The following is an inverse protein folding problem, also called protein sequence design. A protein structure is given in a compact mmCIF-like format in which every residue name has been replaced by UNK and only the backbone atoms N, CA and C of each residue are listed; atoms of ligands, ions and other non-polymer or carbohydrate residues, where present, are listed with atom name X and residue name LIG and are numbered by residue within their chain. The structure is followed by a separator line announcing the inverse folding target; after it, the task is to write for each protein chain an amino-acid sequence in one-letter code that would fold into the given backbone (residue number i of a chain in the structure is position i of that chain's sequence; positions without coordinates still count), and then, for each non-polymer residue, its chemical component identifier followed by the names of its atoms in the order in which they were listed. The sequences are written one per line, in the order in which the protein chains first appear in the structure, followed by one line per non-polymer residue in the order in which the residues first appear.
data_IF_066163267400
#
_entry.id   IF_066163267400
#
_cell.length_a   1.000
_cell.length_b   1.000
_cell.length_c   1.000
_cell.angle_alpha   90.00
_cell.angle_beta   90.00
_cell.angle_gamma   90.00
#
_symmetry.space_group_name_H-M   'P 1'
#
loop_
_entity.id
_entity.type
_entity.pdbx_description
1 polymer ?
#
# COMPACT_ATOMS: atom_id res chain seq x y z
N UNK A 1 13.70 3.29 -3.76
CA UNK A 1 12.19 3.19 -4.03
C UNK A 1 11.65 4.87 -4.22
N UNK A 2 11.71 5.69 -3.49
CA UNK A 2 11.15 6.90 -3.83
C UNK A 2 11.37 7.52 -5.18
N UNK A 3 12.49 6.96 -5.89
CA UNK A 3 12.38 7.34 -6.91
C UNK A 3 11.29 6.71 -8.10
N UNK A 4 10.95 5.51 -8.03
CA UNK A 4 9.80 4.84 -9.08
C UNK A 4 8.13 5.17 -8.66
N UNK A 5 8.22 5.58 -7.62
CA UNK A 5 7.01 6.53 -6.64
C UNK A 5 7.32 7.99 -7.49
N UNK A 6 8.51 8.42 -6.92
CA UNK A 6 8.31 9.99 -8.05
C UNK A 6 8.05 9.80 -9.26
N UNK A 7 8.58 8.71 -10.02
CA UNK A 7 8.14 8.70 -11.49
C UNK A 7 6.88 8.45 -11.78
N UNK A 8 6.15 7.70 -10.58
CA UNK A 8 4.68 7.11 -11.19
C UNK A 8 3.79 8.58 -10.66
N UNK A 9 4.03 9.22 -9.82
CA UNK A 9 3.32 10.50 -9.95
C UNK A 9 3.53 11.51 -10.98
N UNK A 10 4.97 12.00 -11.52
CA UNK A 10 5.45 12.77 -12.53
C UNK A 10 4.13 12.02 -13.76
N UNK A 11 3.90 10.88 -13.83
CA UNK A 11 2.85 9.99 -14.49
C UNK A 11 1.66 10.34 -14.75
N UNK A 12 1.04 11.19 -13.50
CA UNK A 12 -0.72 11.38 -12.95
C UNK A 12 -0.96 10.63 -12.19
N UNK A 13 -0.12 9.72 -11.14
CA UNK A 13 -0.20 9.10 -10.10
C UNK A 13 -1.07 9.83 -9.40
N UNK A 14 -2.28 9.25 -8.10
CA UNK A 14 -2.87 9.61 -7.19
C UNK A 14 -2.21 9.07 -6.19
N UNK A 15 -2.26 9.64 -4.87
CA UNK A 15 -2.05 9.58 -3.86
C UNK A 15 -3.49 8.90 -2.92
N UNK A 16 -3.59 7.47 -2.91
CA UNK A 16 -5.13 7.06 -2.36
C UNK A 16 -4.36 6.25 -1.02
N UNK A 17 -4.58 7.33 0.53
CA UNK A 17 -4.79 6.70 0.99
C UNK A 17 -6.35 6.45 1.81
N UNK A 18 -5.89 5.56 2.75
CA UNK A 18 -7.32 5.40 3.77
C UNK A 18 -6.82 5.45 4.93
N UNK A 19 -7.99 5.85 6.23
CA UNK A 19 -8.26 6.20 7.32
C UNK A 19 -8.17 4.68 8.19
N UNK A 20 -6.94 4.19 8.48
CA UNK A 20 -7.30 2.62 9.25
C UNK A 20 -7.34 2.83 10.06
N UNK A 21 -8.07 2.34 11.57
CA UNK A 21 -8.28 2.46 12.50
C UNK A 21 -8.03 0.97 13.34
N UNK A 22 -7.32 0.55 14.33
CA UNK A 22 -6.86 -0.68 14.88
C UNK A 22 -7.25 -0.66 16.21
N UNK A 23 -7.82 -1.63 16.65
CA UNK A 23 -8.42 -1.97 18.13
C UNK A 23 -7.81 -2.97 18.75
N UNK A 24 -7.25 -2.58 20.27
CA UNK A 24 -6.56 -3.65 20.84
C UNK A 24 -8.05 -3.43 21.80
N UNK A 25 -8.03 -5.13 22.02
CA UNK A 25 -8.89 -5.72 22.91
C UNK A 25 -7.94 -6.37 24.40
N UNK A 26 -8.98 -6.40 25.35
CA UNK A 26 -8.11 -7.38 26.56
C UNK A 26 -8.56 -8.85 25.81
N UNK A 27 -8.22 -9.61 27.38
CA UNK A 27 -7.93 -11.29 27.12
C UNK A 27 -10.05 -11.57 26.79
N UNK A 28 -10.25 -10.98 27.92
CA UNK A 28 -11.36 -10.64 27.99
C UNK A 28 -12.50 -10.41 26.67
N UNK A 29 -11.67 -10.02 25.90
CA UNK A 29 -12.95 -9.48 24.49
C UNK A 29 -13.23 -7.97 24.85
N UNK A 30 -13.06 -7.18 25.95
CA UNK A 30 -13.34 -5.90 26.11
C UNK A 30 -12.64 -4.89 25.50
N UNK A 31 -13.29 -4.08 24.76
CA UNK A 31 -12.10 -3.05 23.95
C UNK A 31 -11.37 -1.81 24.57
N UNK A 32 -10.12 -2.42 25.01
CA UNK A 32 -9.29 -0.99 25.72
C UNK A 32 -8.78 -0.05 25.10
N UNK A 33 -8.61 0.04 23.88
CA UNK A 33 -8.10 0.90 23.09
C UNK A 33 -8.01 1.24 21.05
N UNK A 34 -8.50 2.03 21.11
CA UNK A 34 -8.46 2.83 19.49
C UNK A 34 -7.63 3.90 19.46
N UNK A 35 -6.81 3.05 18.25
CA UNK A 35 -5.47 3.90 17.18
C UNK A 35 -5.90 3.79 16.29
N UNK A 36 -5.31 4.76 15.45
CA UNK A 36 -5.06 5.19 13.79
C UNK A 36 -3.85 4.57 13.47
N UNK A 37 -3.99 3.78 12.46
CA UNK A 37 -2.82 3.68 12.29
C UNK A 37 -1.75 4.49 11.05
N UNK A 38 -1.07 4.87 11.79
CA UNK A 38 0.07 5.41 10.93
C UNK A 38 1.13 4.86 10.04
N UNK A 39 1.44 5.54 9.19
CA UNK A 39 1.77 5.28 8.00
C UNK A 39 3.36 5.58 7.90
N UNK A 40 4.26 4.24 8.56
CA UNK A 40 5.72 3.95 8.49
C UNK A 40 6.62 4.26 6.74
N UNK A 41 7.60 4.50 7.20
CA UNK A 41 8.12 4.32 5.61
C UNK A 41 8.01 3.42 4.87
N UNK A 42 8.79 2.20 5.89
CA UNK A 42 8.75 1.08 4.66
C UNK A 42 7.63 0.55 4.33
N UNK A 43 6.60 0.78 4.76
CA UNK A 43 4.55 0.34 4.18
C UNK A 43 4.99 1.12 2.80
N UNK A 44 5.65 2.34 2.25
CA UNK A 44 5.57 3.52 0.74
C UNK A 44 6.57 2.42 0.65
N UNK A 45 7.51 1.38 1.06
CA UNK A 45 8.66 0.63 -0.04
C UNK A 45 7.67 -0.86 -0.61
N UNK A 46 7.13 -1.05 0.52
CA UNK A 46 6.32 -2.54 0.11
C UNK A 46 4.99 -2.13 -0.84
N UNK A 47 4.43 -0.91 -0.44
CA UNK A 47 3.40 -0.71 -1.49
C UNK A 47 3.56 -0.54 -3.00
N UNK A 48 5.07 -0.02 -3.27
CA UNK A 48 5.80 0.36 -4.59
C UNK A 48 6.15 -0.42 -5.23
N UNK A 49 6.76 -1.76 -4.05
CA UNK A 49 6.76 -2.93 -4.78
C UNK A 49 6.00 -3.87 -5.53
N UNK A 50 4.46 -3.66 -4.70
CA UNK A 50 3.63 -4.40 -5.35
C UNK A 50 2.94 -3.94 -6.49
N UNK A 51 3.20 -2.70 -6.44
CA UNK A 51 2.11 -1.98 -7.86
C UNK A 51 3.15 -2.19 -8.50
N UNK A 52 4.82 -1.99 -8.49
CA UNK A 52 5.47 -2.97 -9.91
C UNK A 52 5.53 -4.06 -10.09
N UNK A 53 5.37 -5.16 -9.83
CA UNK A 53 5.29 -6.60 -9.81
C UNK A 53 3.42 -6.58 -10.52
N UNK A 54 2.09 -5.53 -9.40
CA UNK A 54 0.99 -6.31 -10.54
C UNK A 54 1.41 -5.33 -12.13
N UNK A 55 2.52 -4.50 -12.34
CA UNK A 55 2.15 -3.57 -13.65
C UNK A 55 3.03 -4.93 -14.77
N UNK A 56 4.28 -5.82 -13.79
CA UNK A 56 4.85 -6.55 -14.53
C UNK A 56 4.22 -7.60 -15.59
N UNK A 57 2.93 -8.17 -14.06
CA UNK A 57 2.70 -9.42 -14.72
C UNK A 57 1.09 -8.80 -15.35
N UNK A 58 0.46 -7.27 -15.58
CA UNK A 58 -0.28 -6.96 -16.14
C UNK A 58 0.31 -7.33 -17.79
N UNK A 59 1.21 -6.38 -18.18
CA UNK A 59 1.71 -6.07 -19.29
C UNK A 59 3.01 -7.07 -19.84
N UNK A 60 3.41 -8.01 -19.45
CA UNK A 60 4.18 -9.12 -19.96
C UNK A 60 3.53 -10.42 -20.11
N UNK A 61 2.85 -10.69 -18.71
CA UNK A 61 2.56 -11.73 -18.76
C UNK A 61 0.85 -12.44 -19.31
N UNK A 62 -0.21 -11.38 -18.97
CA UNK A 62 -1.45 -11.81 -19.10
C UNK A 62 -2.24 -11.40 -20.32
N UNK A 63 -1.54 -9.72 -20.83
CA UNK A 63 -2.21 -8.93 -21.41
C UNK A 63 -2.00 -8.61 -22.99
N UNK A 64 -0.09 -9.39 -23.13
CA UNK A 64 0.52 -9.16 -24.46
C UNK A 64 0.69 -11.10 -24.62
N UNK A 65 -0.12 -11.84 -24.02
CA UNK A 65 -0.14 -13.47 -24.32
C UNK A 65 -1.37 -13.73 -25.60
N UNK A 66 -0.94 -13.22 -26.53
CA UNK A 66 -1.30 -13.31 -28.11
C UNK A 66 -0.44 -13.37 -28.90
#
# INVERSE_FOLDING_TARGET
MDTFRARRFSHGALELDSMEVKFQFSDQKVLENVQTKEALPIHRTVEEAMVLANQLVGSGNIYDAE
#
